data_IF_225039515402
#
_entry.id   IF_225039515402
#
_cell.length_a   1.000
_cell.length_b   1.000
_cell.length_c   1.000
_cell.angle_alpha   90.00
_cell.angle_beta   90.00
_cell.angle_gamma   90.00
#
_symmetry.space_group_name_H-M   'P 1'
#
loop_
_entity.id
_entity.type
_entity.pdbx_description
1 polymer ?
#
# COMPACT_ATOMS: atom_id res chain seq x y z
N UNK A 1 2.79 -14.23 -19.38
CA UNK A 1 2.97 -12.93 -19.43
C UNK A 1 1.97 -12.09 -18.70
N UNK A 2 2.13 -12.05 -17.69
CA UNK A 2 0.66 -11.07 -17.48
C UNK A 2 0.53 -9.71 -17.78
N UNK A 3 -0.76 -9.79 -18.02
CA UNK A 3 -1.16 -8.48 -18.64
C UNK A 3 -1.22 -7.08 -17.47
N UNK A 4 -0.41 -6.05 -18.84
CA UNK A 4 -0.33 -5.03 -18.01
C UNK A 4 -1.63 -4.35 -17.83
N UNK A 5 -2.65 -4.99 -17.33
CA UNK A 5 -4.59 -4.20 -17.78
C UNK A 5 -4.36 -3.83 -16.09
N UNK A 6 -4.78 -2.56 -15.89
CA UNK A 6 -5.37 -2.50 -14.14
C UNK A 6 -6.65 -3.74 -13.48
N UNK A 7 -6.36 -4.17 -12.24
CA UNK A 7 -7.05 -5.09 -11.91
C UNK A 7 -8.26 -4.21 -12.20
N UNK A 8 -9.92 -4.68 -13.14
CA UNK A 8 -11.46 -4.35 -12.44
C UNK A 8 -11.47 -4.25 -10.39
N UNK A 9 -11.64 -2.94 -10.84
CA UNK A 9 -11.98 -2.83 -9.31
C UNK A 9 -13.19 -3.25 -8.40
N UNK A 10 -14.05 -3.91 -9.28
CA UNK A 10 -15.61 -4.59 -8.75
C UNK A 10 -15.10 -5.87 -8.44
N UNK A 11 -14.74 -6.47 -9.25
CA UNK A 11 -13.99 -8.36 -9.71
C UNK A 11 -13.21 -9.02 -9.10
N UNK A 12 -12.06 -7.93 -9.18
CA UNK A 12 -10.71 -8.28 -8.12
C UNK A 12 -10.51 -7.56 -6.76
N UNK A 13 -10.09 -8.69 -5.98
CA UNK A 13 -9.41 -8.17 -4.54
C UNK A 13 -8.09 -7.66 -4.92
N UNK A 14 -7.59 -6.42 -4.02
CA UNK A 14 -6.51 -6.02 -3.91
C UNK A 14 -5.56 -7.03 -3.60
N UNK A 15 -4.82 -7.56 -3.79
CA UNK A 15 -3.24 -8.50 -3.75
C UNK A 15 -2.81 -7.88 -2.10
N UNK A 16 -2.80 -9.33 -1.17
CA UNK A 16 -2.25 -8.49 -0.07
C UNK A 16 -1.03 -8.46 -0.04
N UNK A 17 -0.23 -7.55 1.57
CA UNK A 17 1.25 -7.08 1.72
C UNK A 17 1.88 -8.55 1.88
N UNK A 18 1.45 -9.40 2.16
CA UNK A 18 1.96 -10.90 1.99
C UNK A 18 2.42 -11.25 1.09
N UNK A 19 1.33 -11.52 -0.37
CA UNK A 19 1.15 -12.04 -1.80
C UNK A 19 2.27 -10.80 -2.26
N UNK A 20 2.41 -9.66 -2.19
CA UNK A 20 3.44 -8.42 -2.72
C UNK A 20 4.65 -8.65 -2.24
N UNK A 21 4.64 -9.33 -0.68
CA UNK A 21 6.17 -10.04 -0.31
C UNK A 21 6.69 -10.99 -1.13
N UNK A 22 5.70 -12.23 -1.57
CA UNK A 22 6.42 -13.47 -2.14
C UNK A 22 6.83 -13.10 -3.64
N UNK A 23 5.80 -12.00 -4.00
CA UNK A 23 6.38 -11.75 -5.62
C UNK A 23 7.34 -10.73 -5.17
N UNK A 24 7.86 -10.09 -4.48
CA UNK A 24 8.75 -9.51 -4.89
C UNK A 24 10.04 -10.23 -4.62
N UNK A 25 10.06 -11.45 -3.53
CA UNK A 25 10.97 -12.63 -3.19
C UNK A 25 11.11 -13.48 -3.76
N UNK A 26 10.22 -13.92 -4.66
CA UNK A 26 10.11 -15.27 -5.60
C UNK A 26 9.57 -15.16 -6.99
N UNK A 27 9.40 -13.87 -7.48
CA UNK A 27 8.90 -13.33 -9.00
C UNK A 27 9.52 -13.91 -9.85
N UNK A 28 9.29 -14.71 -11.07
CA UNK A 28 9.42 -14.78 -11.97
C UNK A 28 10.57 -14.13 -13.00
N UNK A 29 10.06 -12.44 -12.53
CA UNK A 29 10.63 -11.41 -13.50
C UNK A 29 12.34 -11.23 -12.98
N UNK A 30 13.12 -12.11 -12.00
CA UNK A 30 14.09 -12.02 -11.97
C UNK A 30 14.78 -13.50 -11.54
N UNK A 31 16.41 -13.74 -11.65
CA UNK A 31 16.70 -14.69 -11.13
C UNK A 31 16.88 -14.52 -9.66
N UNK A 32 16.68 -16.37 -8.76
CA UNK A 32 16.78 -16.50 -7.78
C UNK A 32 17.93 -15.60 -6.62
N UNK A 33 19.04 -15.39 -7.13
CA UNK A 33 19.76 -13.95 -6.71
C UNK A 33 20.24 -13.14 -7.75
N UNK A 34 20.84 -12.06 -6.89
CA UNK A 34 21.51 -10.77 -7.76
C UNK A 34 20.90 -10.00 -6.84
N UNK A 35 21.82 -8.31 -8.04
CA UNK A 35 21.39 -7.32 -7.66
C UNK A 35 19.22 -6.49 -7.88
N UNK A 36 18.93 -7.27 -9.40
CA UNK A 36 18.07 -7.12 -9.16
C UNK A 36 16.64 -7.61 -8.44
N UNK A 37 17.00 -8.92 -7.65
CA UNK A 37 16.05 -9.19 -7.04
C UNK A 37 16.13 -8.54 -5.52
N UNK A 38 17.48 -7.69 -5.02
CA UNK A 38 17.13 -6.52 -4.14
C UNK A 38 16.90 -5.59 -4.60
N UNK A 39 16.94 -5.13 -5.50
CA UNK A 39 15.85 -3.92 -6.11
C UNK A 39 14.58 -4.20 -5.77
N UNK A 40 14.27 -5.04 -5.91
CA UNK A 40 12.94 -5.49 -6.23
C UNK A 40 12.06 -6.21 -5.43
N UNK A 41 12.64 -5.94 -3.86
CA UNK A 41 12.84 -6.10 -2.81
C UNK A 41 12.78 -4.89 -1.73
N UNK A 42 13.76 -4.13 -1.86
CA UNK A 42 14.01 -2.57 -1.92
C UNK A 42 12.88 -1.40 -2.09
N UNK A 43 12.39 -1.86 -3.38
CA UNK A 43 11.41 -1.83 -3.74
C UNK A 43 9.99 -1.23 -3.17
N UNK A 44 9.60 -2.80 -3.39
CA UNK A 44 8.61 -3.51 -2.26
C UNK A 44 8.85 -2.34 -0.72
N UNK A 45 9.86 -2.83 0.23
CA UNK A 45 10.22 -2.14 1.24
C UNK A 45 9.58 -0.53 1.61
N UNK A 46 10.06 -0.23 0.65
CA UNK A 46 10.05 1.87 0.44
C UNK A 46 9.14 2.47 -0.24
N UNK A 47 8.33 1.51 -1.11
CA UNK A 47 7.71 2.42 -2.25
C UNK A 47 6.42 1.51 -2.21
N UNK A 48 5.63 0.19 -2.23
CA UNK A 48 4.77 -0.66 -2.06
C UNK A 48 4.88 -0.72 -1.05
N UNK A 49 5.05 -0.87 0.55
CA UNK A 49 4.45 -0.92 1.32
C UNK A 49 3.75 0.16 1.87
N UNK A 50 4.47 1.19 1.84
CA UNK A 50 3.84 2.41 2.56
C UNK A 50 2.90 2.96 1.62
N UNK A 51 3.02 3.18 0.27
CA UNK A 51 1.87 3.53 -0.57
C UNK A 51 0.48 2.86 -0.15
N UNK A 52 0.69 1.26 -0.54
CA UNK A 52 -0.69 0.41 -0.12
C UNK A 52 -0.63 0.34 1.00
N UNK A 53 -0.46 0.66 1.98
CA UNK A 53 -0.82 1.06 3.33
C UNK A 53 -1.98 2.75 3.57
N UNK A 54 -1.18 3.59 3.13
CA UNK A 54 -1.84 4.79 3.06
C UNK A 54 -3.03 4.85 2.48
N UNK A 55 -3.14 4.21 1.06
CA UNK A 55 -4.63 3.95 0.23
C UNK A 55 -5.36 2.81 1.14
N UNK A 56 -4.91 1.66 1.88
CA UNK A 56 -5.66 0.76 2.53
C UNK A 56 -6.48 1.61 3.55
N UNK A 57 -5.67 2.58 4.16
CA UNK A 57 -6.50 3.73 5.98
C UNK A 57 -7.09 3.58 5.07
N UNK A 58 -6.42 5.23 3.79
CA UNK A 58 -7.69 6.28 3.62
C UNK A 58 -8.74 5.43 2.67
N UNK A 59 -8.69 4.20 2.12
CA UNK A 59 -9.85 3.97 2.33
C UNK A 59 -10.72 3.41 3.29
N UNK A 60 -10.00 2.86 4.31
CA UNK A 60 -11.70 2.54 5.20
C UNK A 60 -11.82 3.82 6.19
N UNK A 61 -11.07 4.90 6.25
CA UNK A 61 -11.57 5.75 6.66
C UNK A 61 -12.67 6.13 5.47
N UNK A 62 -12.44 6.53 4.92
CA UNK A 62 -13.46 6.83 3.48
C UNK A 62 -15.28 6.20 3.23
N UNK A 63 -14.79 4.97 3.69
CA UNK A 63 -15.84 3.87 3.65
C UNK A 63 -16.86 4.18 4.58
N UNK A 64 -16.19 4.91 5.73
CA UNK A 64 -17.76 5.53 6.73
C UNK A 64 -17.21 6.79 7.20
N UNK A 65 -18.57 7.35 7.12
CA UNK A 65 -18.14 9.11 7.24
C UNK A 65 -17.97 9.35 8.91
N UNK A 66 -18.31 8.66 9.43
CA UNK A 66 -17.81 8.56 10.71
C UNK A 66 -16.57 8.88 11.38
N UNK A 67 -16.05 7.90 10.69
CA UNK A 67 -14.35 7.64 10.99
C UNK A 67 -13.52 8.70 9.84
N UNK A 68 -14.20 9.08 9.00
CA UNK A 68 -13.54 10.32 8.59
C UNK A 68 -13.84 11.48 8.90
N UNK A 69 -15.00 11.93 9.97
CA UNK A 69 -15.22 12.83 11.12
C UNK A 69 -14.44 13.02 11.99
N UNK A 70 -14.55 11.75 12.65
CA UNK A 70 -13.51 11.37 13.91
C UNK A 70 -11.98 11.64 13.42
N UNK A 71 -11.38 11.17 12.27
CA UNK A 71 -10.25 11.70 12.30
C UNK A 71 -9.64 12.75 11.48
N UNK A 72 -10.55 13.40 10.98
CA UNK A 72 -10.55 14.73 10.99
C UNK A 72 -10.15 16.26 12.20
N UNK A 73 -11.25 15.33 13.04
CA UNK A 73 -11.42 16.17 14.66
C UNK A 73 -9.79 16.11 15.30
N UNK A 74 -9.44 14.74 15.10
CA UNK A 74 -8.09 14.30 15.83
C UNK A 74 -7.08 15.02 14.85
N UNK A 75 -6.85 15.05 13.42
CA UNK A 75 -6.19 16.02 12.64
C UNK A 75 -5.66 17.63 13.28
N UNK A 76 -7.11 18.35 13.03
CA UNK A 76 -7.40 19.31 13.55
C UNK A 76 -6.84 19.66 14.99
N UNK A 77 -7.28 18.67 16.29
CA UNK A 77 -6.79 18.77 17.36
C UNK A 77 -4.87 19.01 17.65
N UNK A 78 -4.67 18.11 16.85
CA UNK A 78 -2.99 17.40 16.63
C UNK A 78 -2.59 18.86 15.74
N UNK A 79 -3.02 19.20 15.23
CA UNK A 79 -2.29 20.45 14.27
C UNK A 79 -2.30 21.64 15.10
N UNK A 80 -3.21 22.09 15.63
CA UNK A 80 -3.68 22.98 17.03
C UNK A 80 -2.34 22.74 18.13
N UNK A 81 -2.46 22.05 18.56
CA UNK A 81 -1.25 21.41 19.66
C UNK A 81 0.20 22.00 18.64
N UNK A 82 0.89 21.31 18.10
CA UNK A 82 1.57 21.59 17.36
C UNK A 82 1.95 23.06 17.22
N UNK A 83 0.80 23.79 17.11
CA UNK A 83 1.28 25.17 16.41
C UNK A 83 1.40 26.29 17.72
N UNK A 84 0.58 25.67 18.88
CA UNK A 84 0.53 26.49 20.25
C UNK A 84 2.14 26.25 20.94
#
# INVERSE_FOLDING_TARGET
MGELRPPEPWAHRPASLAAMARYAARGGWTGPEGPARRCGVWWYRLIAVPVTLVCHYTAWLVARPSRAVTAALVAVVVWMAVRS
#
